data_IF_432886210431
#
_entry.id   IF_432886210431
#
_cell.length_a   1.000
_cell.length_b   1.000
_cell.length_c   1.000
_cell.angle_alpha   90.00
_cell.angle_beta   90.00
_cell.angle_gamma   90.00
#
_symmetry.space_group_name_H-M   'P 1'
#
loop_
_entity.id
_entity.type
_entity.pdbx_description
1 polymer ?
#
# COMPACT_ATOMS: atom_id res chain seq x y z
N UNK A 1 12.65 0.40 27.40
CA UNK A 1 11.98 1.42 25.90
C UNK A 1 10.32 0.62 25.33
N UNK A 2 9.58 1.10 25.98
CA UNK A 2 8.62 0.43 25.08
C UNK A 2 8.49 1.24 23.76
N UNK A 3 8.34 -0.06 22.42
CA UNK A 3 8.33 0.81 21.01
C UNK A 3 7.17 1.26 21.05
N UNK A 4 6.51 2.57 20.66
CA UNK A 4 4.99 3.13 20.07
C UNK A 4 4.85 1.59 19.33
N UNK A 5 3.30 1.15 19.78
CA UNK A 5 2.96 0.14 19.15
C UNK A 5 1.76 0.68 17.73
N UNK A 6 2.41 2.20 17.40
CA UNK A 6 1.49 2.58 16.66
C UNK A 6 2.53 2.38 15.74
N UNK A 7 3.99 2.74 15.58
CA UNK A 7 4.68 2.71 14.85
C UNK A 7 5.30 1.11 14.15
N UNK A 8 4.95 0.33 15.34
CA UNK A 8 5.14 -1.28 14.67
C UNK A 8 4.03 -1.88 13.72
N UNK A 9 2.74 -1.32 13.86
CA UNK A 9 1.26 -1.53 13.60
C UNK A 9 1.10 -1.43 12.28
N UNK A 10 1.79 0.27 12.02
CA UNK A 10 2.10 0.91 10.76
C UNK A 10 2.64 -0.20 9.58
N UNK A 11 4.69 -0.49 10.24
CA UNK A 11 5.52 -0.88 9.85
C UNK A 11 4.58 -2.09 9.30
N UNK A 12 4.07 -2.76 10.15
CA UNK A 12 3.89 -4.18 9.71
C UNK A 12 2.84 -4.35 8.94
N UNK A 13 1.89 -3.25 9.29
CA UNK A 13 0.71 -3.08 8.03
C UNK A 13 1.52 -2.40 6.36
N UNK A 14 2.39 -2.14 6.31
CA UNK A 14 2.97 -1.92 4.88
C UNK A 14 3.93 -2.71 4.75
N UNK A 15 4.06 -3.36 5.35
CA UNK A 15 5.21 -4.95 4.87
C UNK A 15 3.89 -5.85 4.63
N UNK A 16 2.82 -6.40 4.98
CA UNK A 16 1.63 -7.05 4.52
C UNK A 16 1.21 -6.13 3.03
N UNK A 17 1.17 -4.81 3.12
CA UNK A 17 0.65 -4.50 1.40
C UNK A 17 1.80 -4.76 0.79
N UNK A 18 3.09 -4.31 1.32
CA UNK A 18 4.25 -4.73 -0.28
C UNK A 18 3.86 -6.47 -0.23
N UNK A 19 4.03 -7.34 1.10
CA UNK A 19 3.75 -8.57 0.53
C UNK A 19 2.82 -9.13 -0.23
N UNK A 20 1.46 -8.15 -0.56
CA UNK A 20 0.33 -8.59 -1.44
C UNK A 20 1.12 -8.13 -2.66
N UNK A 21 1.34 -6.39 -3.00
CA UNK A 21 1.78 -6.91 -4.48
C UNK A 21 2.43 -7.77 -5.27
N UNK A 22 3.63 -8.15 -4.01
CA UNK A 22 4.72 -9.12 -4.90
C UNK A 22 3.97 -10.68 -4.97
N UNK A 23 2.72 -10.61 -3.99
CA UNK A 23 1.77 -12.22 -4.79
C UNK A 23 1.23 -11.47 -6.05
N UNK A 24 0.47 -9.94 -6.02
CA UNK A 24 0.07 -9.80 -7.57
C UNK A 24 0.89 -9.79 -8.50
N UNK A 25 1.85 -9.45 -8.53
CA UNK A 25 3.27 -9.60 -9.12
C UNK A 25 3.70 -11.02 -9.96
N UNK A 26 3.73 -12.10 -8.52
CA UNK A 26 3.40 -13.57 -9.04
C UNK A 26 2.71 -14.11 -9.73
N UNK A 27 1.39 -13.38 -9.49
CA UNK A 27 0.03 -13.61 -10.06
C UNK A 27 0.30 -13.13 -11.73
N UNK A 28 0.38 -12.18 -11.47
CA UNK A 28 0.21 -11.35 -13.28
C UNK A 28 1.32 -12.38 -14.27
N UNK A 29 2.19 -12.72 -13.52
CA UNK A 29 3.66 -13.45 -14.40
C UNK A 29 2.92 -14.91 -14.85
N UNK A 30 2.27 -15.43 -14.07
CA UNK A 30 1.41 -16.52 -13.95
C UNK A 30 0.19 -16.61 -14.96
N UNK A 31 -0.16 -15.38 -14.63
CA UNK A 31 -1.53 -15.21 -15.95
C UNK A 31 -0.72 -15.14 -17.19
N UNK A 32 0.34 -14.12 -16.94
CA UNK A 32 0.95 -14.38 -18.65
C UNK A 32 1.20 -15.30 -18.78
N UNK A 33 1.82 -16.37 -18.25
CA UNK A 33 2.51 -17.31 -19.14
C UNK A 33 1.56 -18.78 -19.03
N UNK A 34 0.36 -18.72 -18.64
CA UNK A 34 -1.20 -19.72 -18.54
C UNK A 34 -2.17 -19.04 -19.33
N UNK A 35 -2.69 -17.91 -19.73
CA UNK A 35 -3.79 -17.26 -20.36
C UNK A 35 -3.41 -16.40 -21.48
N UNK A 36 -4.16 -16.28 -22.47
CA UNK A 36 -4.08 -15.63 -23.58
C UNK A 36 -5.27 -14.23 -23.41
N UNK A 37 -3.91 -12.88 -23.28
CA UNK A 37 -4.29 -11.86 -23.16
C UNK A 37 -4.32 -10.97 -24.47
N UNK A 38 -5.44 -10.49 -23.59
CA UNK A 38 -6.38 -9.83 -25.10
C UNK A 38 -5.92 -8.89 -25.95
N UNK A 39 -4.57 -8.29 -24.76
CA UNK A 39 -3.75 -7.62 -25.05
C UNK A 39 -2.25 -7.68 -24.91
N UNK A 40 -1.09 -8.09 -24.97
CA UNK A 40 -0.06 -7.91 -24.58
C UNK A 40 0.80 -6.96 -24.11
N UNK A 41 0.64 -5.83 -25.21
CA UNK A 41 0.70 -4.92 -24.67
C UNK A 41 0.12 -4.04 -22.98
N UNK A 42 -1.03 -4.08 -22.89
CA UNK A 42 -1.71 -3.91 -21.84
C UNK A 42 -0.99 -4.55 -20.51
N UNK A 43 -1.13 -5.86 -20.58
CA UNK A 43 -0.57 -7.39 -20.02
C UNK A 43 0.94 -6.78 -19.22
N UNK A 44 1.53 -6.56 -19.88
CA UNK A 44 2.96 -5.94 -19.52
C UNK A 44 2.92 -4.71 -18.91
N UNK A 45 2.15 -3.51 -19.53
CA UNK A 45 2.36 -2.43 -19.02
C UNK A 45 1.44 -2.28 -17.32
N UNK A 46 0.75 -3.27 -16.99
CA UNK A 46 -0.07 -3.43 -16.02
C UNK A 46 1.40 -4.16 -14.93
N UNK A 47 1.84 -5.34 -15.65
CA UNK A 47 3.39 -5.85 -14.59
C UNK A 47 4.07 -4.89 -14.16
N UNK A 48 4.29 -4.28 -14.83
CA UNK A 48 5.45 -3.11 -14.75
C UNK A 48 5.44 -2.30 -13.98
N UNK A 49 4.13 -1.86 -13.69
CA UNK A 49 3.12 -0.19 -12.69
C UNK A 49 3.32 -1.29 -11.74
N UNK A 50 2.57 -2.60 -11.29
CA UNK A 50 2.84 -3.36 -10.57
C UNK A 50 4.06 -3.80 -9.15
N UNK A 51 5.05 -3.64 -10.32
CA UNK A 51 6.40 -3.91 -9.58
C UNK A 51 6.75 -3.00 -9.08
N UNK A 52 6.73 -1.25 -10.19
CA UNK A 52 7.26 -0.64 -9.79
C UNK A 52 6.43 -0.13 -8.51
N UNK A 53 5.28 -0.56 -8.39
CA UNK A 53 4.38 -0.18 -6.67
C UNK A 53 4.86 -1.22 -5.93
N UNK A 54 5.28 -2.24 -6.28
CA UNK A 54 6.09 -3.38 -5.09
C UNK A 54 7.12 -2.48 -4.75
N UNK A 55 7.85 -2.64 -5.42
CA UNK A 55 9.07 -2.10 -5.13
C UNK A 55 9.41 -0.92 -4.13
N UNK A 56 8.34 0.33 -4.12
CA UNK A 56 8.12 1.45 -3.95
C UNK A 56 7.77 1.28 -2.64
N UNK A 57 6.21 -0.02 -2.06
CA UNK A 57 5.88 0.30 -1.05
C UNK A 57 7.13 -0.63 0.18
N UNK A 58 8.24 -1.12 -0.55
CA UNK A 58 8.90 -2.30 0.00
C UNK A 58 9.86 -1.09 0.65
N UNK A 59 10.42 -0.08 -0.26
CA UNK A 59 11.34 0.82 0.19
C UNK A 59 10.66 1.82 1.38
N UNK A 60 9.44 2.14 1.47
CA UNK A 60 8.55 3.00 2.40
C UNK A 60 8.27 1.81 3.71
N UNK A 61 8.42 0.77 3.33
CA UNK A 61 8.11 -0.09 4.54
C UNK A 61 9.43 -0.64 5.19
N UNK A 62 10.88 -0.33 4.66
CA UNK A 62 12.12 -0.35 5.07
C UNK A 62 12.30 0.46 5.97
N UNK A 63 12.17 1.60 5.21
CA UNK A 63 12.17 2.93 5.83
C UNK A 63 11.56 2.98 6.97
N UNK A 64 10.54 2.51 7.43
CA UNK A 64 9.26 2.66 8.00
C UNK A 64 10.03 2.56 9.53
N UNK A 65 11.23 1.29 9.48
CA UNK A 65 11.85 1.16 10.50
C UNK A 65 13.12 1.50 10.85
N UNK A 66 13.42 2.68 10.11
CA UNK A 66 14.59 4.13 10.56
C UNK A 66 14.04 4.65 10.51
N UNK A 67 12.68 5.13 11.34
CA UNK A 67 12.16 6.51 11.93
C UNK A 67 12.51 7.99 10.70
N UNK A 68 12.30 7.76 9.64
CA UNK A 68 12.61 9.27 8.24
C UNK A 68 11.18 9.64 8.47
N UNK A 69 11.35 11.44 8.37
CA UNK A 69 10.26 12.00 8.79
C UNK A 69 9.48 11.77 7.34
N UNK A 70 10.43 11.67 6.18
CA UNK A 70 9.36 11.59 4.58
C UNK A 70 8.65 10.43 4.37
N UNK A 71 8.81 9.20 5.83
CA UNK A 71 7.16 8.28 5.45
C UNK A 71 6.07 8.71 5.47
N UNK A 72 6.22 9.43 6.56
CA UNK A 72 4.73 9.88 6.49
C UNK A 72 3.85 10.06 5.45
N UNK A 73 4.23 11.02 4.67
CA UNK A 73 3.89 11.43 3.15
C UNK A 73 3.87 10.32 2.11
N UNK A 74 5.14 9.74 2.26
CA UNK A 74 5.05 8.79 1.18
C UNK A 74 4.03 7.41 1.36
N UNK A 75 3.68 7.09 2.47
CA UNK A 75 2.63 6.56 3.30
C UNK A 75 0.89 6.82 2.56
N UNK A 76 1.09 8.08 2.85
CA UNK A 76 0.06 8.76 2.33
C UNK A 76 -0.45 9.16 0.92
N UNK A 77 0.73 8.84 0.08
CA UNK A 77 0.40 9.35 -1.19
C UNK A 77 0.31 7.94 -1.85
N UNK A 78 0.91 6.86 -1.50
CA UNK A 78 0.35 5.79 -1.40
C UNK A 78 -1.01 5.07 -1.05
N UNK A 79 -1.56 5.60 -0.14
CA UNK A 79 -3.01 5.49 0.09
C UNK A 79 -3.73 6.07 -0.80
N UNK A 80 -3.62 6.82 -1.10
CA UNK A 80 -4.12 7.99 -2.14
C UNK A 80 -4.04 7.14 -3.51
N UNK A 81 -3.07 7.10 -4.14
CA UNK A 81 -2.91 5.74 -5.03
C UNK A 81 -3.45 4.76 -5.10
N UNK A 82 -3.71 3.93 -4.29
CA UNK A 82 -4.47 2.46 -3.95
C UNK A 82 -6.03 2.90 -4.31
N UNK A 83 -6.39 3.97 -2.99
CA UNK A 83 -7.33 5.03 -3.13
C UNK A 83 -8.28 4.91 -5.07
N UNK A 84 -7.47 5.78 -6.00
CA UNK A 84 -7.63 6.26 -7.19
C UNK A 84 -7.40 4.38 -8.06
N UNK A 85 -7.04 3.94 -7.78
CA UNK A 85 -6.71 2.47 -8.14
C UNK A 85 -7.88 1.78 -7.72
N UNK A 86 -8.39 1.69 -6.73
CA UNK A 86 -9.95 1.23 -6.44
C UNK A 86 -10.85 1.71 -6.85
N UNK A 87 -10.69 3.23 -7.08
CA UNK A 87 -11.56 4.11 -7.98
C UNK A 87 -11.71 3.46 -9.16
N UNK A 88 -11.07 3.73 -10.21
CA UNK A 88 -10.75 2.59 -11.35
C UNK A 88 -11.18 1.23 -11.37
N UNK A 89 -11.07 0.65 -10.39
CA UNK A 89 -11.98 -0.70 -10.62
C UNK A 89 -13.39 -0.52 -10.20
N UNK A 90 -14.17 0.04 -10.07
CA UNK A 90 -15.62 0.32 -9.78
C UNK A 90 -16.79 0.80 -11.13
N UNK A 91 -15.52 1.41 -12.23
CA UNK A 91 -15.59 2.03 -13.65
C UNK A 91 -14.93 1.29 -14.63
N UNK A 92 -15.61 1.92 -16.07
CA UNK A 92 -15.11 1.42 -16.96
C UNK A 92 -15.53 -0.33 -17.66
N UNK A 93 -15.37 -0.62 -18.77
CA UNK A 93 -15.69 -1.81 -19.65
C UNK A 93 -15.28 -3.26 -18.66
N UNK A 94 -14.92 -3.12 -18.08
CA UNK A 94 -13.89 -4.42 -17.20
C UNK A 94 -14.15 -3.80 -15.74
N UNK A 95 -15.16 -3.61 -15.36
CA UNK A 95 -15.24 -2.78 -13.70
C UNK A 95 -15.40 -4.14 -12.78
N UNK A 96 -13.88 -4.33 -12.46
CA UNK A 96 -14.26 -5.52 -10.94
C UNK A 96 -14.67 -5.18 -9.76
N UNK A 97 -15.94 -4.60 -9.36
CA UNK A 97 -16.27 -4.15 -8.33
C UNK A 97 -15.81 -4.91 -7.07
N UNK A 98 -15.60 -6.45 -6.92
CA UNK A 98 -14.76 -7.32 -5.99
C UNK A 98 -13.28 -6.65 -5.79
N UNK A 99 -12.82 -6.23 -6.59
CA UNK A 99 -11.21 -5.67 -6.81
C UNK A 99 -11.21 -4.58 -6.10
N UNK A 100 -12.26 -3.93 -6.37
CA UNK A 100 -12.22 -2.18 -6.05
C UNK A 100 -12.16 -2.13 -4.36
N UNK A 101 -13.21 -3.24 -4.18
CA UNK A 101 -13.48 -3.35 -2.45
C UNK A 101 -12.18 -3.45 -1.70
N UNK A 102 -11.40 -5.06 -2.54
CA UNK A 102 -10.28 -5.36 -1.74
C UNK A 102 -9.12 -4.71 -1.67
N UNK A 103 -9.34 -3.40 -2.49
CA UNK A 103 -7.85 -2.32 -2.12
C UNK A 103 -8.34 -1.10 -1.47
N UNK A 104 -10.08 -0.77 -1.75
CA UNK A 104 -10.30 0.36 -0.79
C UNK A 104 -10.38 0.12 0.30
N UNK A 105 -11.45 -0.98 1.26
CA UNK A 105 -11.06 -1.35 2.44
C UNK A 105 -9.92 -1.31 3.37
N UNK A 106 -8.57 -1.67 2.61
CA UNK A 106 -7.34 -1.91 3.39
C UNK A 106 -6.57 -0.67 3.45
N UNK A 107 -6.92 0.12 2.16
CA UNK A 107 -6.44 1.54 2.30
C UNK A 107 -7.58 2.68 3.25
N UNK A 108 -8.81 2.58 3.58
CA UNK A 108 -8.61 3.48 4.02
C UNK A 108 -8.86 2.82 5.91
N UNK A 109 -8.77 1.46 5.94
CA UNK A 109 -7.72 1.13 7.02
C UNK A 109 -6.42 2.13 7.53
N UNK A 110 -5.85 1.89 6.91
CA UNK A 110 -4.78 2.39 6.89
C UNK A 110 -4.56 3.99 7.13
N UNK A 111 -5.24 4.58 6.00
CA UNK A 111 -5.19 6.06 6.14
C UNK A 111 -5.64 5.93 7.20
N UNK A 112 -6.87 5.86 7.97
CA UNK A 112 -7.69 6.45 9.19
C UNK A 112 -6.70 5.76 10.86
N UNK A 113 -5.88 4.49 10.58
CA UNK A 113 -4.83 4.54 11.09
C UNK A 113 -3.73 5.60 11.61
N UNK A 114 -3.61 6.11 10.12
CA UNK A 114 -2.41 7.27 9.93
C UNK A 114 -2.65 8.69 11.06
N UNK A 115 -3.99 8.27 10.48
CA UNK A 115 -4.68 10.08 11.15
C UNK A 115 -5.03 9.63 13.08
N UNK A 116 -5.07 8.46 13.04
CA UNK A 116 -5.50 8.04 14.80
C UNK A 116 -4.74 8.91 15.73
N UNK A 117 -5.22 9.62 16.58
CA UNK A 117 -4.56 10.76 17.33
C UNK A 117 -3.23 9.99 18.23
N UNK A 118 -3.62 9.42 18.30
CA UNK A 118 -2.94 7.57 19.24
C UNK A 118 -1.77 7.58 18.63
N UNK A 119 -1.01 7.73 17.72
CA UNK A 119 0.14 8.27 17.35
C UNK A 119 0.84 9.32 17.10
N UNK A 120 0.00 10.78 17.57
CA UNK A 120 0.71 11.84 17.71
C UNK A 120 0.60 12.01 19.51
N UNK A 121 0.10 11.52 20.11
CA UNK A 121 0.25 11.64 21.66
C UNK A 121 1.58 10.73 22.07
N UNK A 122 1.94 9.75 21.53
CA UNK A 122 3.23 9.47 22.06
C UNK A 122 4.50 10.47 21.52
N UNK A 123 4.42 11.13 20.93
CA UNK A 123 5.40 12.00 20.09
C UNK A 123 5.48 13.31 20.70
N UNK A 124 4.37 13.79 21.82
CA UNK A 124 4.62 14.99 22.38
C UNK A 124 4.31 14.77 23.73
N UNK A 125 5.50 14.09 24.95
CA UNK A 125 6.05 14.32 26.18
C UNK A 125 6.52 15.43 26.23
N UNK A 126 5.83 16.29 27.35
CA UNK A 126 6.64 17.86 27.72
C UNK A 126 7.68 16.88 28.35
N UNK A 127 8.52 18.06 28.24
CA UNK A 127 9.88 17.73 28.80
C UNK A 127 9.17 18.00 30.83
N UNK A 128 9.96 17.05 31.57
CA UNK A 128 9.72 17.22 32.99
C UNK A 128 10.58 18.70 33.35
N UNK A 129 9.41 19.53 34.19
CA UNK A 129 9.97 20.75 34.51
C UNK A 129 11.64 20.82 35.12
#
# INVERSE_FOLDING_TARGET
MRRPRAVVLLAALLWAEAALLWVAVVWLILELLTATPTSLASAIAILVLVVVAAAWVSAVAVNSLRRRSWIRGAAVTWQLVQIAVAVGCFQGLYARPDLGWALLLPSIVVLGLLFTPRVIAETTTPAPE
#
